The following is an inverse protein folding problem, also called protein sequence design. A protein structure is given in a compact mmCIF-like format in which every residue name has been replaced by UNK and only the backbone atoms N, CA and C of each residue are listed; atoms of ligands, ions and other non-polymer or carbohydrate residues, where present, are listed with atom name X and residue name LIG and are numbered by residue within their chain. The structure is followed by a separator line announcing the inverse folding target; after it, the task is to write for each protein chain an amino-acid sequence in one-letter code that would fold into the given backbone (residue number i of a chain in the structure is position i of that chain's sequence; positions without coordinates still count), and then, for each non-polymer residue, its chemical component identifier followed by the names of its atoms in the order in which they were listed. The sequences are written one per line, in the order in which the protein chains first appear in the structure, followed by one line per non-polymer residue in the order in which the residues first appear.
data_IF_708800938127
#
_entry.id   IF_708800938127
#
_cell.length_a   1.000
_cell.length_b   1.000
_cell.length_c   1.000
_cell.angle_alpha   90.00
_cell.angle_beta   90.00
_cell.angle_gamma   90.00
#
_symmetry.space_group_name_H-M   'P 1'
#
loop_
_entity.id
_entity.type
_entity.pdbx_description
1 polymer ?
#
# COMPACT_ATOMS: atom_id res chain seq x y z
N UNK A 1 -10.94 35.92 59.82
CA UNK A 1 -11.11 35.46 58.53
C UNK A 1 -10.13 34.55 58.14
N UNK A 2 -10.41 32.87 58.22
CA UNK A 2 -8.87 32.47 57.86
C UNK A 2 -8.96 31.74 56.59
N UNK A 3 -7.92 32.09 55.49
CA UNK A 3 -7.89 32.07 54.55
C UNK A 3 -7.41 30.80 54.38
N UNK A 4 -7.98 29.64 53.36
CA UNK A 4 -8.23 28.54 52.49
C UNK A 4 -7.07 28.82 51.84
N UNK A 5 -5.88 27.89 51.40
CA UNK A 5 -5.00 28.28 50.22
C UNK A 5 -5.37 26.51 49.83
N UNK A 6 -6.13 26.47 48.77
CA UNK A 6 -6.43 25.22 47.69
C UNK A 6 -5.36 24.94 47.14
N UNK A 7 -4.56 24.01 46.92
CA UNK A 7 -3.28 23.07 46.29
C UNK A 7 -4.02 22.61 45.35
N UNK A 8 -3.84 22.95 44.28
CA UNK A 8 -4.58 22.07 43.10
C UNK A 8 -2.83 21.16 42.36
N UNK A 9 -3.50 19.79 42.78
CA UNK A 9 -2.43 18.64 42.56
C UNK A 9 -2.14 18.52 40.83
N UNK A 10 -1.64 19.02 40.11
CA UNK A 10 -1.89 18.77 38.91
C UNK A 10 -1.52 17.23 38.41
N UNK A 11 -2.23 16.56 37.85
CA UNK A 11 -2.09 15.25 37.38
C UNK A 11 -1.21 15.33 36.02
N UNK A 12 0.17 14.89 35.75
CA UNK A 12 0.50 15.06 34.92
C UNK A 12 0.47 13.32 34.23
N UNK A 13 -0.97 13.46 33.46
CA UNK A 13 -0.66 12.03 32.71
C UNK A 13 0.27 12.15 31.71
N UNK A 14 0.62 11.01 31.84
CA UNK A 14 2.64 10.55 30.87
C UNK A 14 1.88 9.81 30.20
N UNK A 15 2.10 10.00 28.88
CA UNK A 15 1.84 9.72 27.71
C UNK A 15 2.74 8.18 27.31
N UNK A 16 1.97 6.56 27.89
CA UNK A 16 3.01 6.17 27.84
C UNK A 16 2.77 5.37 26.24
N UNK A 17 4.17 6.21 25.99
CA UNK A 17 4.17 5.52 24.37
C UNK A 17 4.28 3.83 24.46
N UNK A 18 2.63 3.25 23.85
CA UNK A 18 2.96 1.99 23.40
C UNK A 18 3.60 2.02 22.08
N UNK A 19 4.91 1.20 22.51
CA UNK A 19 5.27 0.57 21.35
C UNK A 19 5.21 -0.69 20.83
N UNK A 20 3.84 -0.36 20.07
CA UNK A 20 3.48 -1.74 19.39
C UNK A 20 4.44 -1.97 18.55
N UNK A 21 4.81 -2.98 18.44
CA UNK A 21 6.07 -3.78 17.46
C UNK A 21 5.50 -3.87 16.35
N UNK A 22 5.52 -3.27 15.00
CA UNK A 22 4.84 -3.62 13.88
C UNK A 22 4.62 -4.74 13.59
N UNK A 23 3.66 -5.53 13.39
CA UNK A 23 3.60 -6.77 12.85
C UNK A 23 4.94 -7.00 11.43
N UNK A 24 5.32 -8.24 11.54
CA UNK A 24 5.89 -8.32 10.25
C UNK A 24 4.91 -8.44 8.97
N UNK A 25 5.53 -7.41 7.63
CA UNK A 25 4.68 -7.41 6.79
C UNK A 25 4.92 -8.87 5.58
N UNK A 26 3.98 -9.11 4.98
CA UNK A 26 3.81 -10.05 4.64
C UNK A 26 3.50 -9.93 3.36
N UNK A 27 3.84 -11.34 2.03
CA UNK A 27 3.41 -10.82 0.81
C UNK A 27 2.32 -10.71 0.21
N UNK A 28 1.47 -9.98 -0.78
CA UNK A 28 0.09 -9.74 -0.87
C UNK A 28 -0.58 -8.88 -0.04
N UNK A 29 0.19 -8.05 0.76
CA UNK A 29 -0.76 -7.16 1.17
C UNK A 29 -0.56 -5.69 1.05
N UNK A 30 -1.38 -4.95 1.71
CA UNK A 30 -1.27 -3.23 0.91
C UNK A 30 -0.08 -2.80 1.64
N UNK A 31 0.53 -1.68 1.09
CA UNK A 31 2.10 -0.73 1.73
C UNK A 31 1.05 1.07 0.81
N UNK A 32 1.27 1.46 2.21
CA UNK A 32 0.76 3.16 1.90
C UNK A 32 1.85 4.26 2.25
N UNK A 33 1.86 4.98 1.67
CA UNK A 33 2.91 6.36 2.24
C UNK A 33 1.99 7.64 1.49
N UNK A 34 1.97 8.47 2.52
CA UNK A 34 1.74 10.43 1.79
C UNK A 34 -0.36 10.11 2.34
N UNK A 35 -0.77 9.15 2.68
CA UNK A 35 -2.01 9.15 2.65
C UNK A 35 -3.06 10.20 3.44
N UNK A 36 -2.03 10.59 4.50
CA UNK A 36 -2.33 11.62 5.83
C UNK A 36 -2.06 13.24 5.60
N UNK A 37 -1.83 13.82 3.98
CA UNK A 37 -2.00 14.74 3.89
C UNK A 37 -2.63 15.30 3.85
N UNK A 38 -3.96 15.88 4.34
CA UNK A 38 -5.04 16.54 4.70
C UNK A 38 -5.52 17.61 3.08
N UNK A 39 -6.71 17.21 2.41
CA UNK A 39 -7.14 17.46 1.57
C UNK A 39 -6.40 16.98 0.14
N UNK A 40 -5.36 15.48 0.35
CA UNK A 40 -4.64 15.47 -0.72
C UNK A 40 -4.55 14.09 -0.72
N UNK A 41 -5.97 13.19 -0.44
CA UNK A 41 -5.62 11.90 -0.21
C UNK A 41 -5.75 10.94 -1.72
N UNK A 42 -6.13 11.79 -2.86
CA UNK A 42 -5.43 11.58 -4.07
C UNK A 42 -3.89 11.72 -4.51
N UNK A 43 -3.64 11.98 -3.73
CA UNK A 43 -1.96 12.02 -3.76
C UNK A 43 -1.25 11.77 -3.01
N UNK A 44 -1.37 10.62 -2.11
CA UNK A 44 -1.08 9.25 -1.49
C UNK A 44 -0.84 8.51 -2.75
N UNK A 45 0.29 6.99 -1.76
CA UNK A 45 0.28 6.34 -2.86
C UNK A 45 0.28 5.17 -1.93
N UNK A 46 -0.05 3.74 -2.92
CA UNK A 46 -0.45 2.28 -2.88
C UNK A 46 0.23 1.53 -3.16
N UNK A 47 0.69 0.36 -2.88
CA UNK A 47 1.50 -0.67 -3.52
C UNK A 47 1.35 -2.00 -3.01
N UNK A 48 1.10 -3.23 -3.66
CA UNK A 48 1.37 -4.46 -3.51
C UNK A 48 2.86 -4.71 -2.69
N UNK A 49 2.79 -5.60 -1.43
CA UNK A 49 3.67 -6.03 -1.01
C UNK A 49 4.19 -7.04 -1.52
N UNK A 50 5.38 -7.41 -1.73
CA UNK A 50 5.91 -9.09 -2.77
C UNK A 50 7.30 -8.97 -1.77
N UNK A 51 7.48 -10.42 -2.47
CA UNK A 51 8.83 -11.25 -2.05
C UNK A 51 9.40 -11.94 -3.33
N UNK A 52 10.67 -11.49 -3.42
CA UNK A 52 11.63 -12.67 -4.68
C UNK A 52 10.85 -14.14 -4.23
N UNK A 53 10.72 -14.47 -3.04
CA UNK A 53 10.22 -15.80 -3.27
C UNK A 53 8.93 -15.73 -2.28
N UNK A 54 7.71 -16.94 -2.25
CA UNK A 54 6.45 -16.69 -1.86
C UNK A 54 6.80 -16.99 -0.43
N UNK A 55 7.40 -17.98 -0.31
CA UNK A 55 7.83 -18.39 1.30
C UNK A 55 8.96 -17.42 1.97
N UNK A 56 8.63 -16.39 1.79
CA UNK A 56 10.10 -15.26 2.49
C UNK A 56 9.47 -14.56 2.94
N UNK A 57 9.94 -13.53 4.11
CA UNK A 57 9.41 -12.57 4.23
C UNK A 57 10.46 -11.74 4.20
N UNK A 58 10.32 -11.05 2.31
CA UNK A 58 11.48 -10.40 1.39
C UNK A 58 10.36 -9.07 1.44
N UNK A 59 11.30 -8.11 1.37
CA UNK A 59 11.23 -6.45 2.41
C UNK A 59 10.92 -6.18 0.82
N UNK A 60 9.93 -6.41 -0.60
CA UNK A 60 9.61 -5.60 -1.58
C UNK A 60 8.61 -5.51 -1.62
N UNK A 61 8.31 -3.93 -2.84
CA UNK A 61 7.03 -3.84 -2.69
C UNK A 61 7.19 -3.53 -4.59
N UNK A 62 5.98 -4.36 -5.24
CA UNK A 62 5.67 -3.76 -6.33
C UNK A 62 4.62 -2.54 -6.65
N UNK A 63 5.09 -1.38 -7.39
CA UNK A 63 4.57 -0.04 -7.29
C UNK A 63 4.83 0.05 -8.51
N UNK A 64 3.82 1.10 -9.31
CA UNK A 64 3.53 1.76 -10.25
C UNK A 64 3.90 3.63 -9.86
N UNK A 65 4.67 3.66 -10.28
CA UNK A 65 5.47 5.32 -10.12
C UNK A 65 5.41 6.14 -12.03
N UNK A 66 5.43 7.68 -11.52
CA UNK A 66 5.36 8.51 -12.90
C UNK A 66 6.85 8.67 -13.15
N UNK A 67 7.81 7.59 -13.33
CA UNK A 67 9.02 7.49 -13.15
C UNK A 67 9.19 6.84 -14.83
N UNK A 68 10.88 6.79 -15.25
CA UNK A 68 10.96 6.09 -16.61
C UNK A 68 10.89 4.58 -16.62
N UNK A 69 10.51 4.25 -15.69
CA UNK A 69 10.50 3.16 -15.73
C UNK A 69 9.13 2.57 -14.50
N UNK A 70 7.97 2.51 -15.28
CA UNK A 70 6.79 2.71 -14.54
C UNK A 70 6.34 1.45 -13.39
N UNK A 71 6.52 0.51 -14.13
CA UNK A 71 6.35 -0.53 -12.91
C UNK A 71 7.55 -1.01 -12.19
N UNK A 72 7.86 -0.39 -11.14
CA UNK A 72 8.40 -1.23 -10.06
C UNK A 72 8.53 -2.53 -9.11
N UNK A 73 9.42 -3.22 -9.11
CA UNK A 73 9.59 -4.12 -7.66
C UNK A 73 10.81 -3.71 -7.09
N UNK A 74 10.92 -2.29 -5.77
CA UNK A 74 11.67 -1.83 -4.66
C UNK A 74 11.00 -2.28 -3.72
N UNK A 75 12.70 -2.29 -2.66
CA UNK A 75 12.51 -2.55 -1.72
C UNK A 75 11.94 -1.86 -0.72
N UNK A 76 11.46 -2.33 0.60
CA UNK A 76 10.48 -1.34 1.88
C UNK A 76 11.57 -0.11 2.26
N UNK A 77 12.92 -0.52 1.77
CA UNK A 77 13.84 0.84 2.73
C UNK A 77 13.72 1.63 1.59
N UNK A 78 13.83 1.47 0.45
CA UNK A 78 13.47 2.61 -0.83
C UNK A 78 11.95 2.74 -0.58
N UNK A 79 11.01 2.45 -0.62
CA UNK A 79 9.25 3.16 -0.49
C UNK A 79 9.26 3.70 0.62
N UNK A 80 9.84 3.08 2.09
CA UNK A 80 9.83 4.47 3.56
C UNK A 80 10.60 5.23 3.05
N UNK A 81 11.84 5.20 2.42
CA UNK A 81 12.63 6.40 2.47
C UNK A 81 12.21 7.70 1.71
N UNK A 82 10.75 7.36 0.71
CA UNK A 82 10.27 8.26 0.02
C UNK A 82 9.79 9.28 0.51
N UNK A 83 8.96 8.85 1.99
CA UNK A 83 8.08 9.66 2.63
C UNK A 83 8.24 9.38 4.50
N UNK A 84 8.16 9.96 5.16
CA UNK A 84 8.58 9.91 6.95
C UNK A 84 6.58 9.26 6.90
N UNK A 85 5.71 9.44 6.22
CA UNK A 85 4.29 9.24 6.73
C UNK A 85 4.04 7.68 5.94
N UNK A 86 4.43 6.60 6.27
CA UNK A 86 4.06 5.28 6.11
C UNK A 86 3.22 4.33 6.92
N UNK A 87 2.67 3.36 6.48
CA UNK A 87 2.27 2.56 6.68
C UNK A 87 1.99 1.17 5.89
N UNK A 88 1.24 0.20 6.78
CA UNK A 88 1.06 -1.10 6.04
C UNK A 88 -0.12 -1.78 6.14
N UNK A 89 -1.21 -2.30 5.67
CA UNK A 89 -2.78 -2.94 6.02
C UNK A 89 -3.08 -4.42 5.65
N UNK A 90 -3.67 -5.46 6.14
CA UNK A 90 -3.76 -6.67 5.40
C UNK A 90 -5.39 -7.25 6.09
N UNK A 91 -5.80 -8.42 5.62
CA UNK A 91 -6.33 -9.01 5.97
C UNK A 91 -8.16 -9.33 4.78
N UNK A 92 -7.60 -9.15 3.27
CA UNK A 92 -8.30 -9.29 2.11
C UNK A 92 -7.98 -10.22 1.56
N UNK A 93 -6.46 -10.56 1.04
CA UNK A 93 -6.48 -12.20 0.77
C UNK A 93 -5.16 -12.29 2.43
N UNK A 94 -5.08 -14.12 2.67
CA UNK A 94 -4.52 -14.34 2.82
C UNK A 94 -3.03 -14.41 2.96
N UNK A 95 -2.22 -15.02 3.75
CA UNK A 95 -0.53 -14.61 3.47
C UNK A 95 0.03 -16.45 2.63
N UNK A 96 -0.50 -16.97 1.93
CA UNK A 96 -0.78 -18.40 1.92
C UNK A 96 -1.12 -17.57 -0.45
N UNK A 97 -1.39 -18.87 -0.43
CA UNK A 97 -1.78 -19.09 -2.07
C UNK A 97 -2.75 -17.90 -2.86
N UNK A 98 -3.45 -17.41 -1.56
CA UNK A 98 -4.35 -16.21 -1.91
C UNK A 98 -3.62 -15.06 -2.10
N UNK A 99 -2.55 -14.70 -1.55
CA UNK A 99 -1.54 -13.68 -1.61
C UNK A 99 -0.98 -13.66 -2.74
N UNK A 100 -0.29 -15.25 -2.86
CA UNK A 100 0.67 -15.41 -4.24
C UNK A 100 -0.32 -15.18 -5.42
N UNK A 101 -1.03 -15.58 -5.50
CA UNK A 101 -2.66 -14.67 -7.27
C UNK A 101 -2.09 -13.31 -7.19
N UNK A 102 -2.39 -12.81 -5.75
CA UNK A 102 -2.38 -11.10 -6.34
C UNK A 102 -1.02 -10.61 -6.66
N UNK A 103 -0.24 -10.77 -6.16
CA UNK A 103 1.42 -10.88 -6.67
C UNK A 103 1.89 -11.07 -7.91
N UNK A 104 1.03 -12.62 -8.47
CA UNK A 104 1.47 -12.98 -9.79
C UNK A 104 0.49 -11.93 -10.80
N UNK A 105 -0.88 -11.58 -10.28
CA UNK A 105 -2.00 -10.36 -11.12
C UNK A 105 -0.77 -9.14 -11.55
N UNK A 106 -0.22 -8.70 -10.25
CA UNK A 106 0.02 -7.55 -9.88
C UNK A 106 1.52 -7.46 -11.12
N UNK A 107 2.66 -8.42 -10.82
CA UNK A 107 3.73 -8.74 -11.68
C UNK A 107 3.19 -9.02 -13.41
N UNK A 108 2.45 -9.39 -13.70
CA UNK A 108 1.91 -9.55 -15.04
C UNK A 108 1.71 -8.38 -15.81
N UNK A 109 1.24 -7.19 -14.86
CA UNK A 109 0.86 -6.21 -15.73
C UNK A 109 2.10 -5.31 -15.57
N UNK A 110 3.19 -5.40 -14.83
CA UNK A 110 4.24 -4.93 -14.97
C UNK A 110 4.99 -5.62 -15.74
N UNK A 111 4.95 -6.62 -16.76
CA UNK A 111 5.80 -6.69 -17.81
C UNK A 111 5.37 -6.65 -18.79
N UNK A 112 3.57 -6.37 -19.08
CA UNK A 112 3.10 -5.37 -20.59
C UNK A 112 3.32 -4.29 -20.42
N UNK A 113 4.51 -3.97 -20.42
CA UNK A 113 4.78 -2.29 -21.21
C UNK A 113 4.09 -0.93 -20.33
N UNK A 114 3.75 -1.01 -18.55
CA UNK A 114 3.20 -0.24 -17.93
C UNK A 114 3.21 1.68 -18.54
N UNK A 115 2.80 1.71 -18.55
CA UNK A 115 2.66 3.65 -18.67
C UNK A 115 1.98 3.97 -17.19
N UNK A 116 2.73 5.10 -17.10
CA UNK A 116 2.03 5.81 -16.03
C UNK A 116 0.62 6.73 -16.31
N UNK A 117 -0.37 6.66 -15.67
CA UNK A 117 -1.65 7.60 -16.14
C UNK A 117 -1.69 8.38 -14.59
N UNK A 118 -2.07 9.75 -14.69
CA UNK A 118 -2.71 10.57 -13.37
C UNK A 118 -4.17 10.77 -13.43
N UNK A 119 -4.84 10.14 -13.99
CA UNK A 119 -6.31 9.40 -14.29
C UNK A 119 -6.90 7.93 -12.96
N UNK A 120 -8.03 7.80 -13.24
CA UNK A 120 -8.29 6.55 -12.44
C UNK A 120 -8.44 5.93 -13.85
N UNK A 121 -9.02 6.41 -15.04
CA UNK A 121 -8.72 5.36 -16.22
C UNK A 121 -7.73 5.08 -16.42
N UNK A 122 -8.10 3.57 -16.86
CA UNK A 122 -6.78 2.22 -16.43
C UNK A 122 -6.71 1.71 -17.81
N UNK A 123 -5.77 0.74 -18.49
CA UNK A 123 -5.97 0.04 -19.34
C UNK A 123 -5.26 -1.39 -18.82
N UNK A 124 -5.81 -2.40 -19.15
CA UNK A 124 -5.53 -3.76 -18.70
C UNK A 124 -4.21 -4.32 -19.94
N UNK A 125 -3.14 -4.43 -19.28
CA UNK A 125 -2.12 -4.99 -20.37
C UNK A 125 -2.12 -6.30 -20.66
N UNK A 126 -1.96 -6.47 -21.86
CA UNK A 126 -1.76 -8.02 -22.57
C UNK A 126 -1.03 -8.57 -23.62
N UNK A 127 -0.77 -9.86 -23.37
CA UNK A 127 0.42 -10.41 -23.89
C UNK A 127 0.53 -11.79 -23.92
N UNK A 128 1.50 -12.39 -24.72
CA UNK A 128 1.62 -14.21 -24.08
C UNK A 128 2.93 -13.79 -23.80
N UNK A 129 3.03 -14.30 -22.24
CA UNK A 129 4.13 -14.36 -21.33
C UNK A 129 5.06 -15.36 -22.00
N UNK A 130 4.31 -16.38 -22.39
CA UNK A 130 5.62 -17.71 -22.71
C UNK A 130 6.10 -17.19 -24.32
N UNK A 131 5.94 -16.19 -24.92
CA UNK A 131 6.72 -15.66 -25.88
C UNK A 131 7.02 -14.19 -25.64
N UNK A 132 7.00 -13.74 -24.55
CA UNK A 132 7.36 -12.19 -24.62
C UNK A 132 6.38 -11.53 -24.90
N UNK A 133 5.50 -11.81 -25.84
CA UNK A 133 4.38 -10.95 -26.65
C UNK A 133 3.63 -9.88 -26.07
N UNK A 134 3.86 -8.70 -26.76
CA UNK A 134 2.95 -7.87 -26.12
C UNK A 134 1.75 -7.05 -27.31
N UNK A 135 0.51 -7.22 -26.88
CA UNK A 135 -0.46 -6.89 -27.52
C UNK A 135 -0.94 -5.59 -27.24
N UNK A 136 -1.02 -5.70 -25.88
CA UNK A 136 -1.53 -4.52 -25.52
C UNK A 136 -0.81 -3.81 -24.22
N UNK A 137 -0.15 -2.67 -24.03
CA UNK A 137 0.43 -1.71 -22.92
C UNK A 137 -0.85 -1.42 -21.64
N UNK A 138 -0.38 -1.97 -20.50
CA UNK A 138 -0.88 -1.44 -19.78
C UNK A 138 -0.90 -0.30 -19.46
N UNK A 139 -1.82 0.75 -18.92
CA UNK A 139 -2.34 2.25 -18.35
C UNK A 139 -2.11 2.05 -17.19
N UNK A 140 -1.56 2.90 -15.99
CA UNK A 140 -1.55 2.72 -14.82
C UNK A 140 -1.56 3.23 -13.46
N UNK A 141 -2.41 4.00 -12.95
CA UNK A 141 -1.74 4.73 -11.46
C UNK A 141 -1.89 3.88 -10.72
N UNK A 142 -0.80 4.05 -9.35
CA UNK A 142 -0.84 3.24 -8.47
C UNK A 142 -2.45 2.59 -7.37
N UNK A 143 -3.23 3.39 -7.63
CA UNK A 143 -4.18 2.77 -7.16
C UNK A 143 -5.12 1.92 -7.46
N UNK A 144 -5.01 2.20 -9.13
CA UNK A 144 -5.82 1.12 -10.09
C UNK A 144 -4.91 0.28 -10.60
N UNK A 145 -3.83 0.04 -10.64
CA UNK A 145 -3.03 -0.97 -10.50
C UNK A 145 -2.91 -1.72 -9.38
N UNK A 146 -3.05 -1.38 -7.84
CA UNK A 146 -3.09 -1.99 -6.40
C UNK A 146 -4.08 -2.42 -6.90
N UNK A 147 -5.61 -1.78 -6.71
CA UNK A 147 -7.03 -2.37 -6.60
C UNK A 147 -6.83 -3.53 -7.72
N UNK A 148 -6.35 -3.56 -8.90
CA UNK A 148 -6.80 -4.16 -10.19
C UNK A 148 -6.03 -5.74 -9.67
N UNK A 149 -4.78 -5.91 -8.96
CA UNK A 149 -4.23 -6.69 -8.55
C UNK A 149 -4.94 -7.97 -7.48
N UNK A 150 -6.00 -7.17 -6.74
CA UNK A 150 -6.60 -7.55 -5.66
C UNK A 150 -8.10 -8.22 -6.78
N UNK A 151 -8.62 -7.39 -7.37
CA UNK A 151 -9.46 -7.18 -8.25
C UNK A 151 -9.80 -8.92 -9.11
N UNK A 152 -8.60 -8.82 -9.72
CA UNK A 152 -8.01 -9.78 -10.68
C UNK A 152 -7.69 -11.04 -9.71
N UNK A 153 -7.62 -11.10 -8.69
CA UNK A 153 -7.50 -12.07 -8.00
C UNK A 153 -8.03 -12.69 -7.07
N UNK A 154 -9.60 -12.38 -7.15
CA UNK A 154 -11.24 -12.13 -6.87
C UNK A 154 -11.37 -11.46 -5.30
N UNK A 155 -10.79 -10.48 -5.52
CA UNK A 155 -11.02 -9.26 -4.13
C UNK A 155 -11.36 -8.19 -4.30
N UNK A 156 -12.64 -7.60 -4.75
CA UNK A 156 -12.86 -6.31 -4.99
C UNK A 156 -12.90 -5.71 -3.98
N UNK A 157 -12.03 -4.74 -3.29
CA UNK A 157 -11.65 -4.24 -2.75
C UNK A 157 -12.12 -2.42 -2.88
N UNK A 158 -12.95 -2.31 -4.12
CA UNK A 158 -13.32 -0.68 -3.90
C UNK A 158 -14.59 -0.54 -4.38
N UNK A 159 -15.63 -1.21 -4.08
CA UNK A 159 -16.89 -1.92 -4.80
C UNK A 159 -17.81 -0.59 -4.18
N UNK A 160 -18.18 0.36 -5.45
CA UNK A 160 -19.20 1.41 -5.65
C UNK A 160 -18.63 2.39 -4.60
N UNK A 161 -17.34 2.76 -4.26
CA UNK A 161 -16.29 3.88 -4.23
C UNK A 161 -15.27 4.40 -4.71
N UNK A 162 -15.19 5.98 -4.65
CA UNK A 162 -13.96 6.65 -5.68
C UNK A 162 -12.90 6.14 -5.77
N UNK A 163 -12.17 5.51 -6.71
CA UNK A 163 -10.47 4.90 -6.93
C UNK A 163 -9.80 6.23 -6.24
N UNK A 164 -9.21 5.99 -4.90
CA UNK A 164 -8.14 6.70 -4.60
C UNK A 164 -7.36 5.99 -3.66
N UNK A 165 -5.83 6.03 -3.52
CA UNK A 165 -4.52 5.57 -2.48
C UNK A 165 -5.60 5.12 -1.02
N UNK A 166 -6.09 6.29 -0.61
CA UNK A 166 -7.19 6.16 0.34
C UNK A 166 -7.83 5.12 0.62
N UNK A 167 -8.91 5.37 -0.17
CA UNK A 167 -10.03 4.01 -0.43
C UNK A 167 -9.43 2.58 -0.39
N UNK A 168 -8.07 2.37 -1.32
CA UNK A 168 -7.57 1.05 -1.39
C UNK A 168 -7.30 0.69 0.06
N UNK A 169 -6.65 1.90 1.04
CA UNK A 169 -5.83 0.79 1.39
C UNK A 169 -6.61 0.95 2.69
N UNK A 170 -8.02 1.50 2.98
CA UNK A 170 -8.79 1.53 3.96
C UNK A 170 -9.65 0.26 3.64
N UNK A 171 -9.42 -0.42 2.53
CA UNK A 171 -10.29 -1.64 2.01
C UNK A 171 -9.64 -2.68 2.90
N UNK A 172 -8.75 -2.63 3.62
CA UNK A 172 -7.79 -3.90 4.56
C UNK A 172 -7.98 -3.39 5.76
N UNK A 173 -8.93 -4.17 6.08
CA UNK A 173 -8.97 -3.77 7.79
C UNK A 173 -8.62 -3.97 9.34
N UNK A 174 -7.37 -4.32 8.53
CA UNK A 174 -6.13 -4.66 9.60
C UNK A 174 -4.95 -4.27 10.09
N UNK A 175 -4.03 -3.27 10.80
CA UNK A 175 -3.02 -2.92 10.57
C UNK A 175 -1.47 -3.94 11.15
N UNK A 176 -0.85 -3.83 9.85
CA UNK A 176 0.76 -4.11 10.43
C UNK A 176 1.27 -2.71 11.32
N UNK A 177 1.29 -1.75 10.60
CA UNK A 177 1.87 -0.55 10.82
C UNK A 177 1.29 0.56 10.39
N UNK A 178 0.76 1.27 11.47
CA UNK A 178 -0.23 2.53 11.05
C UNK A 178 0.37 3.93 10.39
N UNK A 179 -0.31 4.27 9.90
CA UNK A 179 0.30 5.71 8.91
C UNK A 179 0.63 6.86 10.00
N UNK A 180 1.78 6.67 10.46
CA UNK A 180 2.55 7.95 11.33
C UNK A 180 3.74 7.98 10.87
N UNK A 181 4.58 9.09 11.81
CA UNK A 181 5.49 10.04 11.27
C UNK A 181 6.50 8.93 11.86
N UNK A 182 7.19 8.39 10.81
CA UNK A 182 8.43 7.20 11.47
C UNK A 182 9.59 7.77 11.67
N UNK A 183 9.92 8.64 11.98
CA UNK A 183 11.46 9.13 12.61
C UNK A 183 12.36 8.25 13.13
#
# INVERSE_FOLDING_TARGET
MKKTIVMSTGIAIASVAIIANAKPIYPGEVMARDLLIPGLGWAGHVAVTSANKIWQTDDHVLEILDEPVVGQLNTFGNFKSRSRYWGSRYGVSDRGDAGQHVIDEANHQRWWCPTYTSSTAYIIGEGDLKWGTRYRCGEWRCDTYTWWAFYSAGYDTVQGKIMLPTTVFNAFPMYNQSIRNQV
#
